data_IF_570734573404
#
_entry.id   IF_570734573404
#
_cell.length_a   1.000
_cell.length_b   1.000
_cell.length_c   1.000
_cell.angle_alpha   90.00
_cell.angle_beta   90.00
_cell.angle_gamma   90.00
#
_symmetry.space_group_name_H-M   'P 1'
#
loop_
_entity.id
_entity.type
_entity.pdbx_description
1 polymer ?
#
# COMPACT_ATOMS: atom_id res chain seq x y z
N UNK A 1 -11.45 5.18 15.54
CA UNK A 1 -11.52 3.63 15.09
C UNK A 1 -12.18 3.11 15.10
N UNK A 2 -13.38 3.39 15.44
CA UNK A 2 -15.13 2.53 15.07
C UNK A 2 -15.24 2.59 13.79
N UNK A 3 -15.15 4.34 13.20
CA UNK A 3 -16.21 4.39 11.86
C UNK A 3 -14.74 4.04 10.61
N UNK A 4 -13.81 3.55 10.77
CA UNK A 4 -13.07 2.99 9.92
C UNK A 4 -13.42 1.32 9.72
N UNK A 5 -13.70 0.57 10.98
CA UNK A 5 -13.85 -0.72 11.16
C UNK A 5 -15.27 -0.83 10.29
N UNK A 6 -16.33 0.06 10.93
CA UNK A 6 -18.09 -0.05 10.29
C UNK A 6 -17.44 0.21 8.94
N UNK A 7 -16.62 0.43 8.07
CA UNK A 7 -16.88 0.87 6.94
C UNK A 7 -16.01 -0.46 6.04
N UNK A 8 -15.26 -1.00 6.61
CA UNK A 8 -14.61 -1.78 6.81
C UNK A 8 -15.67 -3.25 6.06
N UNK A 9 -16.59 -2.87 7.26
CA UNK A 9 -17.55 -4.06 7.51
C UNK A 9 -18.93 -3.94 5.85
N UNK A 10 -18.84 -2.70 6.13
CA UNK A 10 -20.16 -2.03 5.28
C UNK A 10 -19.97 -2.47 3.66
N UNK A 11 -18.62 -1.81 3.52
CA UNK A 11 -18.22 -2.07 1.97
C UNK A 11 -17.60 -3.95 1.89
N UNK A 12 -17.44 -4.62 2.77
CA UNK A 12 -17.65 -6.07 2.61
C UNK A 12 -15.82 -6.31 2.14
N UNK A 13 -15.06 -5.32 2.51
CA UNK A 13 -13.43 -5.69 2.63
C UNK A 13 -12.71 -6.38 3.54
N UNK A 14 -11.66 -6.81 3.10
CA UNK A 14 -11.22 -7.43 4.41
C UNK A 14 -9.39 -7.31 3.94
N UNK A 15 -8.93 -7.52 5.20
CA UNK A 15 -7.34 -7.65 4.76
C UNK A 15 -6.77 -8.24 4.03
N UNK A 16 -5.37 -7.83 3.11
CA UNK A 16 -4.97 -9.28 2.16
C UNK A 16 -4.32 -9.46 2.67
N UNK A 17 -3.76 -11.01 3.06
CA UNK A 17 -2.71 -11.65 3.63
C UNK A 17 -1.45 -10.87 3.44
N UNK A 18 -0.59 -10.59 4.13
CA UNK A 18 0.84 -9.32 4.22
C UNK A 18 1.93 -9.96 4.87
N UNK A 19 3.29 -9.74 4.55
CA UNK A 19 3.65 -10.19 4.78
C UNK A 19 5.09 -8.73 5.24
N UNK A 20 6.49 -8.76 5.49
CA UNK A 20 7.48 -7.55 5.75
C UNK A 20 7.39 -6.82 6.82
N UNK A 21 7.42 -5.56 6.51
CA UNK A 21 7.41 -4.89 7.89
C UNK A 21 6.25 -4.51 8.44
N UNK A 22 6.80 -4.86 10.10
CA UNK A 22 5.82 -4.66 11.11
C UNK A 22 5.12 -3.32 11.11
N UNK A 23 5.89 -2.30 10.99
CA UNK A 23 5.36 -1.07 10.85
C UNK A 23 5.55 -0.24 9.57
N UNK A 24 4.62 0.78 8.81
CA UNK A 24 4.24 0.74 7.58
C UNK A 24 4.48 2.33 7.44
N UNK A 25 5.04 2.98 9.19
CA UNK A 25 5.02 4.30 9.14
C UNK A 25 6.16 5.21 9.91
N UNK A 26 7.27 5.66 9.70
CA UNK A 26 8.05 5.77 10.86
C UNK A 26 8.05 7.57 11.01
N UNK A 27 8.57 8.11 12.27
CA UNK A 27 8.75 9.52 12.25
C UNK A 27 10.31 10.54 11.77
N UNK A 28 11.32 8.96 10.95
CA UNK A 28 12.63 9.02 10.81
C UNK A 28 13.23 10.16 11.52
N UNK A 29 13.04 10.12 13.21
CA UNK A 29 14.06 10.51 14.05
C UNK A 29 14.98 9.24 14.32
N UNK A 30 16.27 9.91 14.75
CA UNK A 30 17.47 9.25 15.31
C UNK A 30 17.43 8.54 16.73
N UNK A 31 16.97 9.85 17.27
CA UNK A 31 16.50 9.89 18.76
C UNK A 31 14.83 9.33 19.13
N UNK A 32 14.20 8.36 19.65
CA UNK A 32 13.14 8.31 20.21
C UNK A 32 12.44 7.94 19.01
N UNK A 33 12.90 6.51 17.95
CA UNK A 33 12.29 6.13 16.62
C UNK A 33 10.96 5.64 16.77
N UNK A 34 9.47 6.56 16.06
CA UNK A 34 8.28 5.96 17.08
C UNK A 34 8.05 5.23 15.18
N UNK A 35 7.68 3.41 15.61
CA UNK A 35 7.14 3.22 14.16
C UNK A 35 5.25 2.82 14.52
N UNK A 36 4.80 3.01 13.42
CA UNK A 36 3.37 2.91 13.73
C UNK A 36 2.73 1.94 12.05
N UNK A 37 1.82 1.08 12.18
CA UNK A 37 1.17 0.38 11.23
C UNK A 37 -0.21 1.07 10.93
N UNK A 38 -0.08 2.47 9.67
CA UNK A 38 -1.18 2.91 9.49
C UNK A 38 -1.55 2.33 8.02
N UNK A 39 -1.00 1.67 7.19
CA UNK A 39 -1.31 1.21 5.76
C UNK A 39 -1.49 0.09 5.89
N UNK A 40 -2.65 -0.50 5.41
CA UNK A 40 -3.52 -2.00 5.13
C UNK A 40 -3.64 -2.03 3.63
N UNK A 41 -4.17 -3.39 3.02
CA UNK A 41 -4.29 -3.55 2.07
C UNK A 41 -5.60 -4.28 2.08
N UNK A 42 -6.52 -3.75 1.78
CA UNK A 42 -8.02 -4.32 1.71
C UNK A 42 -8.67 -4.63 0.70
N UNK A 43 -9.10 -5.80 0.43
CA UNK A 43 -9.42 -6.61 -1.35
C UNK A 43 -11.08 -6.88 -0.35
N UNK A 44 -12.12 -7.32 -1.99
CA UNK A 44 -13.04 -7.90 -1.62
C UNK A 44 -13.01 -9.11 -2.46
N UNK A 45 -14.66 -9.43 -2.16
CA UNK A 45 -14.74 -11.14 -3.03
C UNK A 45 -14.43 -11.29 -4.20
N UNK A 46 -14.75 -10.32 -5.02
CA UNK A 46 -14.24 -10.66 -6.37
C UNK A 46 -12.81 -10.48 -6.79
N UNK A 47 -11.98 -9.62 -6.03
CA UNK A 47 -10.61 -9.83 -6.12
C UNK A 47 -10.52 -11.32 -5.72
N UNK A 48 -10.51 -12.07 -4.32
CA UNK A 48 -10.41 -13.03 -4.30
C UNK A 48 -10.44 -13.89 -4.97
N UNK A 49 -11.85 -13.45 -5.84
CA UNK A 49 -12.18 -14.79 -6.97
C UNK A 49 -11.02 -14.74 -8.05
N UNK A 50 -10.33 -13.37 -8.20
CA UNK A 50 -9.92 -13.59 -9.52
C UNK A 50 -8.30 -13.77 -8.93
N UNK A 51 -7.83 -13.58 -7.66
CA UNK A 51 -6.58 -13.40 -7.66
C UNK A 51 -6.57 -14.30 -6.08
N UNK A 52 -6.70 -15.36 -6.42
CA UNK A 52 -6.72 -16.38 -4.59
C UNK A 52 -5.91 -16.25 -4.16
N UNK A 53 -4.58 -16.75 -4.35
CA UNK A 53 -2.92 -16.52 -3.94
C UNK A 53 -2.13 -15.34 -4.24
N UNK A 54 -3.27 -13.76 -4.15
CA UNK A 54 -2.27 -12.39 -3.76
C UNK A 54 -2.14 -12.62 -2.56
N UNK A 55 -1.07 -11.84 -2.39
CA UNK A 55 -0.35 -11.24 -0.88
C UNK A 55 -0.23 -9.88 -1.11
N UNK A 56 -0.20 -9.36 -0.05
CA UNK A 56 0.86 -8.00 0.41
C UNK A 56 2.32 -8.31 1.01
N UNK A 57 3.00 -7.38 0.43
CA UNK A 57 4.81 -7.32 1.21
C UNK A 57 4.98 -5.87 1.19
N UNK A 58 5.01 -5.57 2.47
CA UNK A 58 6.24 -4.69 3.01
C UNK A 58 7.33 -4.89 3.19
N UNK A 59 8.18 -3.77 2.42
CA UNK A 59 9.32 -3.89 1.86
C UNK A 59 9.77 -2.49 3.24
N UNK A 60 10.73 -3.00 3.75
CA UNK A 60 11.36 -2.61 5.26
C UNK A 60 12.54 -1.24 4.42
N UNK A 61 12.53 -0.24 5.02
CA UNK A 61 13.45 1.09 5.15
C UNK A 61 13.11 1.21 3.44
N UNK A 62 14.01 2.26 3.18
CA UNK A 62 13.93 3.15 2.04
C UNK A 62 14.17 4.57 2.49
N UNK A 63 14.02 5.88 1.97
CA UNK A 63 14.09 7.26 1.68
C UNK A 63 12.65 7.73 2.38
N UNK A 64 11.64 6.56 2.07
CA UNK A 64 10.35 7.35 2.55
C UNK A 64 10.29 6.88 4.08
N UNK A 65 9.17 7.83 4.93
CA UNK A 65 8.70 8.01 6.27
C UNK A 65 7.53 6.78 6.36
N UNK A 66 7.09 6.37 4.77
CA UNK A 66 6.57 5.20 4.69
C UNK A 66 7.18 3.67 3.91
N UNK A 67 6.50 2.81 4.42
CA UNK A 67 7.00 1.05 3.53
C UNK A 67 5.66 1.02 2.59
N UNK A 68 6.63 0.68 1.53
CA UNK A 68 6.29 0.24 0.11
C UNK A 68 5.43 -1.28 0.53
N UNK A 69 3.82 -0.98 0.04
CA UNK A 69 3.24 -1.85 -0.14
C UNK A 69 3.20 -2.61 -1.17
N UNK A 70 3.59 -3.81 -1.73
CA UNK A 70 3.71 -4.38 -2.65
C UNK A 70 2.19 -5.27 -3.20
N UNK A 71 1.64 -5.10 -3.67
CA UNK A 71 0.26 -6.09 -3.99
C UNK A 71 1.50 -7.39 -5.36
N UNK A 72 1.14 -8.93 -4.57
CA UNK A 72 1.30 -9.72 -5.69
C UNK A 72 0.19 -10.35 -5.81
N UNK A 73 -0.10 -10.54 -7.19
CA UNK A 73 -1.27 -11.20 -7.78
C UNK A 73 -0.91 -12.51 -8.01
N UNK A 74 -1.43 -13.59 -7.83
CA UNK A 74 -1.03 -14.78 -8.99
C UNK A 74 -1.92 -14.62 -9.85
N UNK A 75 -1.54 -15.21 -11.13
CA UNK A 75 -2.45 -14.79 -12.52
C UNK A 75 -1.12 -15.23 -13.35
N UNK A 76 -1.20 -14.63 -15.21
CA UNK A 76 -0.56 -14.47 -16.31
C UNK A 76 0.25 -13.06 -15.64
N UNK A 77 0.91 -13.29 -15.80
CA UNK A 77 1.74 -12.19 -15.71
C UNK A 77 1.91 -11.34 -16.99
N UNK A 78 1.31 -10.31 -17.53
CA UNK A 78 1.58 -9.84 -18.70
C UNK A 78 2.88 -8.96 -18.60
N UNK A 79 3.88 -9.98 -18.76
CA UNK A 79 5.51 -9.29 -18.94
C UNK A 79 5.65 -8.23 -19.65
N UNK A 80 5.10 -7.41 -20.25
CA UNK A 80 4.81 -6.25 -21.27
C UNK A 80 5.61 -5.25 -20.25
N UNK A 81 7.09 -4.65 -20.31
CA UNK A 81 7.93 -3.59 -19.59
C UNK A 81 6.54 -2.51 -19.98
N UNK A 82 6.40 -2.24 -18.96
CA UNK A 82 4.83 -0.96 -18.49
C UNK A 82 6.15 -0.02 -18.28
N UNK A 83 5.99 1.04 -18.77
CA UNK A 83 6.54 2.68 -18.73
C UNK A 83 6.55 3.13 -17.98
N UNK A 84 7.19 3.44 -16.78
CA UNK A 84 7.30 4.63 -15.43
C UNK A 84 5.90 6.04 -16.46
N UNK A 85 4.76 6.35 -16.32
CA UNK A 85 4.18 7.27 -16.13
C UNK A 85 3.52 8.05 -15.06
N UNK A 86 4.30 9.27 -14.97
CA UNK A 86 4.37 9.76 -14.50
C UNK A 86 2.80 11.35 -15.10
N UNK A 87 1.98 11.92 -14.60
CA UNK A 87 1.01 12.99 -14.47
C UNK A 87 1.48 14.16 -15.07
N UNK A 88 2.05 14.35 -15.77
CA UNK A 88 2.66 15.58 -16.21
C UNK A 88 1.84 17.10 -15.93
N UNK A 89 -0.04 17.10 -15.86
CA UNK A 89 -0.16 18.05 -15.21
C UNK A 89 0.07 18.55 -13.21
N UNK A 90 0.34 17.06 -12.57
CA UNK A 90 0.34 17.54 -11.76
C UNK A 90 1.85 19.19 -11.61
N UNK A 91 2.66 18.95 -12.58
CA UNK A 91 4.32 20.11 -12.66
C UNK A 91 3.44 21.23 -12.73
N UNK A 92 2.10 21.12 -13.33
CA UNK A 92 1.73 22.93 -13.47
C UNK A 92 0.93 23.03 -11.79
N UNK A 93 0.87 22.28 -10.68
CA UNK A 93 0.25 22.74 -9.80
C UNK A 93 0.72 24.22 -8.52
N UNK A 94 0.93 24.67 -8.57
CA UNK A 94 1.23 26.25 -7.91
C UNK A 94 2.30 25.61 -6.55
N UNK A 95 1.78 24.58 -6.10
CA UNK A 95 3.00 24.03 -4.73
C UNK A 95 3.51 22.60 -5.13
N UNK A 96 3.75 22.24 -6.55
CA UNK A 96 4.76 21.56 -6.95
C UNK A 96 5.78 21.38 -6.89
N UNK A 97 6.26 22.52 -7.00
CA UNK A 97 7.74 22.74 -6.23
C UNK A 97 8.25 23.33 -4.85
N UNK A 98 9.11 23.09 -4.64
CA UNK A 98 9.48 23.36 -2.97
C UNK A 98 9.38 24.70 -2.83
#
# INVERSE_FOLDING_TARGET
MYHFQELVVDCSVTDLPYTGALFTWWNNREEDPIGKKLDRALVNQSWMSQYPSSSAHFDAGGISDHARCLIRTTGVVNDARKPFRFFNYLTEHNEFLP
#
